data_IF_603795564482
#
_entry.id   IF_603795564482
#
_cell.length_a   1.000
_cell.length_b   1.000
_cell.length_c   1.000
_cell.angle_alpha   90.00
_cell.angle_beta   90.00
_cell.angle_gamma   90.00
#
_symmetry.space_group_name_H-M   'P 1'
#
loop_
_entity.id
_entity.type
_entity.pdbx_description
1 polymer ?
#
# COMPACT_ATOMS: atom_id res chain seq x y z
N UNK A 1 -10.85 12.09 -0.83
CA UNK A 1 -11.52 12.56 -2.23
C UNK A 1 -12.66 11.57 -2.27
N UNK A 2 -13.84 12.46 -1.72
CA UNK A 2 -15.01 11.63 -1.51
C UNK A 2 -15.79 11.22 -2.68
N UNK A 3 -15.45 12.43 -4.01
CA UNK A 3 -16.33 11.68 -5.18
C UNK A 3 -15.29 10.54 -5.92
N UNK A 4 -14.10 10.65 -6.51
CA UNK A 4 -13.30 9.63 -6.56
C UNK A 4 -13.01 8.24 -5.61
N UNK A 5 -13.73 8.04 -4.70
CA UNK A 5 -14.06 7.04 -3.88
C UNK A 5 -15.32 6.18 -4.23
N UNK A 6 -16.20 7.32 -4.44
CA UNK A 6 -17.46 6.71 -4.65
C UNK A 6 -17.58 6.62 -5.85
N UNK A 7 -16.51 6.67 -6.60
CA UNK A 7 -16.45 6.36 -8.16
C UNK A 7 -16.18 4.49 -8.06
N UNK A 8 -14.55 4.58 -6.93
CA UNK A 8 -13.92 3.47 -7.01
C UNK A 8 -14.37 2.26 -6.39
N UNK A 9 -15.42 2.71 -5.13
CA UNK A 9 -15.85 1.50 -4.32
C UNK A 9 -17.71 1.72 -5.09
N UNK A 10 -17.24 1.03 -6.37
CA UNK A 10 -18.76 0.73 -6.76
C UNK A 10 -19.01 -0.48 -8.05
N UNK A 11 -20.23 -0.69 -7.61
CA UNK A 11 -20.75 -2.01 -8.27
C UNK A 11 -20.53 -2.22 -9.71
N UNK A 12 -20.26 -0.35 -10.70
CA UNK A 12 -19.94 -0.17 -11.22
C UNK A 12 -18.09 -0.26 -11.72
N UNK A 13 -17.73 -0.67 -11.19
CA UNK A 13 -16.37 -0.70 -10.83
C UNK A 13 -15.82 -2.03 -9.98
N UNK A 14 -16.15 -2.99 -10.82
CA UNK A 14 -16.34 -4.84 -10.21
C UNK A 14 -14.70 -5.06 -10.80
N UNK A 15 -13.62 -4.71 -11.16
CA UNK A 15 -12.34 -4.58 -10.98
C UNK A 15 -11.69 -4.32 -9.85
N UNK A 16 -11.96 -2.80 -9.34
CA UNK A 16 -11.76 -2.37 -8.35
C UNK A 16 -10.58 -1.77 -9.41
N UNK A 17 -10.63 -1.07 -10.24
CA UNK A 17 -9.62 -0.07 -11.39
C UNK A 17 -9.21 1.13 -10.55
N UNK A 18 -7.74 1.20 -10.22
CA UNK A 18 -7.96 2.86 -9.46
C UNK A 18 -7.83 3.92 -10.10
N UNK A 19 -8.31 5.33 -9.75
CA UNK A 19 -8.31 5.73 -10.40
C UNK A 19 -6.89 7.05 -10.87
N UNK A 20 -6.78 6.92 -12.71
CA UNK A 20 -5.18 7.15 -12.68
C UNK A 20 -5.34 8.46 -12.60
N UNK A 21 -3.91 9.15 -11.84
CA UNK A 21 -3.91 10.50 -11.71
C UNK A 21 -3.57 10.99 -12.90
N UNK A 22 -3.78 12.34 -13.27
CA UNK A 22 -3.50 13.16 -14.19
C UNK A 22 -2.55 13.63 -14.84
N UNK A 23 -0.89 13.33 -14.07
CA UNK A 23 -0.09 14.24 -14.38
C UNK A 23 1.06 13.75 -13.16
N UNK A 24 2.42 13.48 -13.34
CA UNK A 24 3.31 13.42 -12.52
C UNK A 24 3.93 15.29 -12.35
N UNK A 25 4.52 15.65 -10.80
CA UNK A 25 4.80 16.15 -9.97
C UNK A 25 6.11 16.20 -9.62
N UNK A 26 6.74 17.19 -9.68
CA UNK A 26 8.03 17.19 -9.18
C UNK A 26 7.58 18.61 -7.80
N UNK A 27 8.03 18.44 -6.91
CA UNK A 27 7.80 19.59 -6.03
C UNK A 27 6.70 20.60 -6.26
N UNK A 28 5.38 19.58 -6.37
CA UNK A 28 3.97 20.42 -6.79
C UNK A 28 4.08 21.30 -8.22
N UNK A 29 5.28 21.05 -8.78
CA UNK A 29 5.17 21.71 -9.86
C UNK A 29 5.38 20.67 -11.57
N UNK A 30 5.48 21.47 -12.49
CA UNK A 30 6.13 20.80 -13.97
C UNK A 30 6.94 21.76 -14.18
N UNK A 31 7.55 21.28 -14.58
CA UNK A 31 8.58 22.12 -14.98
C UNK A 31 10.32 23.07 -14.39
N UNK A 32 10.50 22.29 -13.17
CA UNK A 32 10.69 23.04 -12.07
C UNK A 32 12.44 23.49 -12.47
N UNK A 33 13.40 24.31 -12.00
CA UNK A 33 14.44 24.60 -11.80
C UNK A 33 15.43 24.29 -10.78
N UNK A 34 16.35 23.75 -10.67
CA UNK A 34 17.47 23.43 -9.43
C UNK A 34 18.48 24.25 -9.71
N UNK A 35 18.72 25.22 -9.18
CA UNK A 35 20.45 26.18 -9.56
C UNK A 35 21.30 25.25 -8.79
N UNK A 36 22.38 24.82 -9.51
CA UNK A 36 23.49 23.94 -8.90
C UNK A 36 25.33 24.51 -8.93
N UNK A 37 25.81 24.81 -8.33
CA UNK A 37 27.17 25.29 -8.15
C UNK A 37 28.11 23.99 -9.04
N UNK A 38 28.69 24.13 -9.43
CA UNK A 38 30.04 23.22 -10.69
C UNK A 38 31.02 22.41 -9.61
N UNK A 39 30.97 21.35 -9.74
CA UNK A 39 31.62 20.59 -8.73
C UNK A 39 31.58 20.71 -6.96
N UNK A 40 30.45 20.87 -6.79
CA UNK A 40 29.79 20.81 -5.62
C UNK A 40 28.76 19.77 -5.49
N UNK A 41 28.73 19.26 -4.25
CA UNK A 41 28.44 17.83 -3.76
C UNK A 41 27.01 18.54 -3.11
N UNK A 42 25.87 17.90 -3.96
CA UNK A 42 24.59 18.26 -2.96
C UNK A 42 24.15 16.59 -2.12
N UNK A 43 23.14 17.02 -0.92
CA UNK A 43 22.22 15.87 -0.68
C UNK A 43 20.94 16.22 -0.87
N UNK A 44 20.43 15.75 -1.71
CA UNK A 44 19.32 15.36 -2.64
C UNK A 44 18.15 14.73 -1.65
N UNK A 45 16.96 15.05 -1.37
CA UNK A 45 16.20 14.11 -0.14
C UNK A 45 14.65 13.92 -1.18
N UNK A 46 14.50 12.63 -1.60
CA UNK A 46 14.10 12.41 -2.66
C UNK A 46 12.64 11.95 -1.59
N UNK A 47 11.36 12.39 -1.78
CA UNK A 47 9.90 11.43 -0.81
C UNK A 47 8.91 11.73 -2.05
N UNK A 48 8.43 10.16 -2.10
CA UNK A 48 7.63 10.01 -2.94
C UNK A 48 6.20 10.28 -1.99
N UNK A 49 5.75 11.45 -2.02
CA UNK A 49 4.05 12.10 -1.63
C UNK A 49 2.64 11.38 -2.46
N UNK A 50 3.04 10.54 -3.57
CA UNK A 50 1.97 10.48 -3.90
C UNK A 50 1.14 9.61 -3.13
N UNK A 51 -0.16 9.85 -3.75
CA UNK A 51 -1.33 9.02 -2.95
C UNK A 51 -1.13 7.23 -3.52
N UNK A 52 -0.40 6.83 -4.77
CA UNK A 52 -0.82 5.90 -5.24
C UNK A 52 0.52 5.44 -6.34
N UNK A 53 0.60 5.98 -7.58
CA UNK A 53 1.93 5.84 -7.87
C UNK A 53 3.54 5.95 -7.94
N UNK A 54 4.25 4.98 -7.88
CA UNK A 54 5.52 4.44 -7.27
C UNK A 54 6.32 5.28 -8.38
N UNK A 55 7.27 6.13 -8.55
CA UNK A 55 8.26 6.48 -9.05
C UNK A 55 9.50 6.08 -9.89
N UNK A 56 10.09 6.24 -10.78
CA UNK A 56 11.15 5.79 -11.33
C UNK A 56 11.97 7.77 -11.35
N UNK A 57 13.02 7.48 -10.49
CA UNK A 57 13.89 8.82 -10.95
C UNK A 57 15.38 8.88 -10.97
N UNK A 58 15.62 9.70 -12.07
CA UNK A 58 17.17 9.70 -12.37
C UNK A 58 17.62 11.23 -12.99
N UNK A 59 18.52 11.29 -12.81
CA UNK A 59 19.40 12.57 -13.42
C UNK A 59 20.37 12.59 -14.43
N UNK A 60 19.82 12.84 -16.00
CA UNK A 60 21.04 12.95 -16.72
C UNK A 60 22.21 12.99 -17.06
N UNK A 61 22.74 12.23 -17.10
CA UNK A 61 24.48 12.59 -17.32
C UNK A 61 25.26 12.40 -15.64
N UNK A 62 24.58 12.18 -14.29
CA UNK A 62 25.11 12.21 -13.13
C UNK A 62 24.41 10.87 -12.42
N UNK A 63 25.91 10.70 -12.04
CA UNK A 63 25.21 9.09 -10.82
C UNK A 63 25.21 9.55 -9.54
N UNK A 64 23.85 9.31 -8.97
CA UNK A 64 23.55 9.28 -7.72
C UNK A 64 24.17 8.05 -6.73
N UNK A 65 24.03 8.83 -5.62
CA UNK A 65 25.18 7.89 -4.19
C UNK A 65 24.32 7.77 -3.50
N UNK A 66 23.58 6.68 -2.87
CA UNK A 66 21.99 6.32 -1.93
C UNK A 66 22.96 6.30 -0.44
N UNK A 67 22.45 7.18 0.27
CA UNK A 67 23.34 7.13 1.91
C UNK A 67 22.16 6.91 2.69
N UNK A 68 20.67 7.31 2.27
CA UNK A 68 20.03 7.01 3.34
C UNK A 68 18.26 6.47 2.80
N UNK A 69 18.04 5.43 3.55
CA UNK A 69 16.56 5.15 3.00
C UNK A 69 15.07 5.53 4.27
N UNK A 70 14.46 6.06 3.95
CA UNK A 70 13.43 6.12 5.31
C UNK A 70 14.08 6.47 6.69
N UNK A 71 14.68 7.11 6.67
CA UNK A 71 15.45 7.58 7.93
C UNK A 71 16.76 6.65 8.37
N UNK A 72 16.80 5.77 7.83
CA UNK A 72 18.20 4.84 8.03
C UNK A 72 19.55 5.39 6.96
N UNK A 73 19.98 5.70 8.05
CA UNK A 73 21.46 5.61 7.27
C UNK A 73 21.81 4.16 6.45
N UNK A 74 22.40 4.21 5.27
CA UNK A 74 23.41 3.48 4.64
C UNK A 74 24.27 3.30 4.11
N UNK A 75 25.50 2.22 4.15
CA UNK A 75 26.85 1.93 3.03
C UNK A 75 26.42 2.87 1.97
N UNK A 76 27.09 3.72 1.49
CA UNK A 76 26.72 4.57 -0.13
C UNK A 76 27.09 2.98 -0.91
N UNK A 77 25.78 3.38 -1.61
CA UNK A 77 25.36 2.59 -3.18
C UNK A 77 25.36 3.41 -4.37
N UNK A 78 25.95 3.49 -5.74
CA UNK A 78 25.97 4.28 -6.53
C UNK A 78 24.88 3.35 -7.58
N UNK A 79 24.04 4.54 -8.38
CA UNK A 79 23.21 3.94 -8.75
C UNK A 79 23.04 5.41 -10.01
N UNK A 80 22.33 5.16 -11.48
CA UNK A 80 22.19 5.89 -12.22
C UNK A 80 20.37 6.31 -11.75
N UNK A 81 19.50 5.41 -11.50
CA UNK A 81 18.35 5.55 -11.27
C UNK A 81 17.40 4.62 -10.11
N UNK A 82 16.45 5.30 -9.53
CA UNK A 82 15.70 4.85 -8.09
C UNK A 82 14.23 4.59 -8.38
N UNK A 83 14.18 3.36 -7.52
CA UNK A 83 12.76 3.24 -7.72
C UNK A 83 12.09 3.82 -6.49
N UNK A 84 10.93 4.48 -6.19
CA UNK A 84 10.77 5.31 -5.09
C UNK A 84 9.23 4.83 -4.99
N UNK A 85 8.45 3.58 -4.34
CA UNK A 85 7.17 3.56 -3.74
C UNK A 85 6.51 4.84 -3.19
N UNK A 86 5.24 4.73 -3.38
CA UNK A 86 4.76 5.63 -2.49
C UNK A 86 5.16 5.18 -0.80
N UNK A 87 5.20 6.70 0.00
CA UNK A 87 5.75 6.53 1.19
C UNK A 87 7.33 6.31 1.72
N UNK A 88 7.52 6.18 0.77
CA UNK A 88 9.39 6.04 0.49
C UNK A 88 10.21 7.29 0.35
N UNK A 89 11.32 7.28 1.32
CA UNK A 89 12.03 8.66 1.04
C UNK A 89 13.73 7.65 0.81
N UNK A 90 14.71 8.16 -0.28
CA UNK A 90 15.80 7.88 -0.20
C UNK A 90 16.29 9.38 -0.16
N UNK A 91 17.82 9.84 0.61
CA UNK A 91 18.38 10.77 0.58
C UNK A 91 19.87 10.29 -0.35
N UNK A 92 20.11 11.06 -1.91
CA UNK A 92 20.99 10.54 -2.39
C UNK A 92 21.99 11.91 -2.11
N UNK A 93 23.58 11.89 -2.53
CA UNK A 93 24.61 12.20 -2.66
C UNK A 93 24.40 12.64 -4.45
N UNK A 94 24.49 13.84 -4.64
CA UNK A 94 24.68 13.89 -6.26
C UNK A 94 26.32 15.11 -6.07
N UNK A 95 27.19 14.84 -7.48
CA UNK A 95 28.56 15.66 -7.43
C UNK A 95 27.88 16.14 -8.37
N UNK A 96 27.92 17.73 -8.49
CA UNK A 96 27.72 18.37 -10.27
C UNK A 96 29.29 18.39 -10.93
N UNK A 97 29.20 18.27 -12.40
CA UNK A 97 30.15 18.40 -13.29
C UNK A 97 30.83 19.81 -12.61
N UNK A 98 32.38 19.49 -13.59
CA UNK A 98 32.90 21.32 -13.30
C UNK A 98 32.49 21.85 -14.37
N UNK A 99 32.20 21.35 -15.50
CA UNK A 99 31.69 22.02 -16.68
C UNK A 99 30.36 22.91 -16.66
N UNK A 100 30.35 24.36 -16.77
CA UNK A 100 29.07 24.45 -17.21
C UNK A 100 28.12 24.75 -18.47
N UNK A 101 28.52 24.01 -19.23
CA UNK A 101 28.57 24.37 -20.41
C UNK A 101 27.24 23.33 -21.34
N UNK A 102 26.61 22.85 -19.71
CA UNK A 102 24.99 22.40 -20.01
C UNK A 102 24.13 22.50 -18.59
N UNK A 103 22.83 22.56 -19.20
CA UNK A 103 22.25 22.10 -18.09
C UNK A 103 21.22 20.70 -18.12
N UNK A 104 21.35 19.72 -17.08
CA UNK A 104 21.10 18.83 -17.24
C UNK A 104 19.19 18.19 -16.87
N UNK A 105 18.38 17.44 -17.53
CA UNK A 105 17.29 17.16 -17.26
C UNK A 105 17.43 16.50 -15.88
N UNK A 106 16.88 16.20 -14.84
CA UNK A 106 15.96 15.53 -13.79
C UNK A 106 14.58 14.73 -13.85
N UNK A 107 14.73 14.03 -13.61
CA UNK A 107 13.30 13.16 -14.08
C UNK A 107 12.85 12.20 -13.29
N UNK A 108 11.48 12.51 -13.17
CA UNK A 108 10.30 11.19 -12.65
C UNK A 108 9.84 10.63 -13.50
N UNK A 109 9.07 9.50 -13.82
CA UNK A 109 8.08 8.90 -14.50
C UNK A 109 7.00 8.07 -13.53
N UNK A 110 6.21 8.05 -13.46
CA UNK A 110 5.02 7.31 -12.87
C UNK A 110 5.39 5.68 -13.64
N UNK A 111 4.95 5.12 -12.50
CA UNK A 111 5.53 3.22 -13.03
C UNK A 111 3.55 2.96 -13.50
N UNK A 112 3.45 3.11 -14.82
CA UNK A 112 2.50 3.16 -15.51
C UNK A 112 2.24 1.37 -15.49
N UNK A 113 2.60 0.45 -14.94
CA UNK A 113 2.36 -0.76 -14.47
C UNK A 113 1.23 -1.01 -13.62
N UNK A 114 0.96 -0.29 -13.14
CA UNK A 114 0.58 -0.46 -11.99
C UNK A 114 -1.34 0.78 -12.63
N UNK A 115 -1.45 1.30 -13.63
CA UNK A 115 -2.77 1.30 -14.15
C UNK A 115 -3.32 0.42 -15.14
N UNK A 116 -4.48 0.04 -14.92
CA UNK A 116 -5.05 -0.54 -15.37
C UNK A 116 -5.90 -0.18 -16.94
N UNK A 117 -5.48 1.02 -17.45
CA UNK A 117 -5.57 1.84 -18.62
C UNK A 117 -4.75 2.99 -18.46
N UNK A 118 -4.74 3.21 -19.88
CA UNK A 118 -3.38 4.76 -19.84
C UNK A 118 -4.70 5.58 -20.34
N UNK A 119 -5.00 6.09 -20.04
CA UNK A 119 -6.18 7.30 -20.57
C UNK A 119 -5.36 8.47 -21.34
N UNK A 120 -5.88 8.91 -22.55
CA UNK A 120 -5.71 9.94 -23.35
C UNK A 120 -4.99 10.71 -22.63
N UNK A 121 -3.65 11.54 -22.61
CA UNK A 121 -3.55 13.04 -21.93
C UNK A 121 -2.65 12.96 -20.90
N UNK A 122 -2.66 11.71 -20.55
CA UNK A 122 -1.66 11.41 -18.95
C UNK A 122 -0.15 11.89 -19.50
N UNK A 123 0.16 12.20 -18.69
CA UNK A 123 1.29 12.82 -18.19
C UNK A 123 2.39 12.37 -17.41
N UNK A 124 2.32 11.16 -17.44
CA UNK A 124 3.36 10.43 -16.44
C UNK A 124 4.47 10.65 -16.16
N UNK A 125 4.93 11.64 -17.33
CA UNK A 125 6.79 12.14 -16.65
C UNK A 125 6.47 13.21 -16.81
N UNK A 126 7.34 13.51 -15.66
CA UNK A 126 7.92 15.06 -15.12
C UNK A 126 9.12 15.29 -15.33
N UNK A 127 9.85 16.19 -15.70
CA UNK A 127 10.95 16.87 -16.33
C UNK A 127 11.09 18.05 -15.13
N UNK A 128 12.53 17.99 -14.37
CA UNK A 128 13.06 19.20 -13.92
C UNK A 128 13.97 19.65 -14.43
N UNK A 129 15.02 20.65 -14.10
CA UNK A 129 16.73 20.50 -14.11
C UNK A 129 17.85 20.97 -13.79
N UNK A 130 18.16 20.48 -13.34
CA UNK A 130 19.71 20.79 -13.20
C UNK A 130 20.45 22.28 -13.65
N UNK A 131 20.00 23.37 -13.10
CA UNK A 131 20.30 24.91 -13.80
C UNK A 131 21.90 24.98 -13.78
N UNK A 132 23.00 24.32 -14.18
CA UNK A 132 24.55 24.98 -14.00
C UNK A 132 24.60 26.51 -14.57
N UNK A 133 23.78 27.01 -15.83
CA UNK A 133 24.04 28.20 -16.30
C UNK A 133 22.69 28.77 -16.49
N UNK A 134 22.02 29.52 -16.20
CA UNK A 134 20.44 30.53 -16.57
C UNK A 134 20.54 30.96 -17.90
N UNK A 135 21.77 31.41 -18.42
CA UNK A 135 21.66 31.59 -19.50
C UNK A 135 21.91 30.52 -20.77
N UNK A 136 21.84 29.16 -20.70
CA UNK A 136 22.09 28.38 -21.04
C UNK A 136 20.53 27.74 -21.55
N UNK A 137 20.78 27.16 -22.38
CA UNK A 137 19.12 26.41 -22.78
C UNK A 137 18.75 25.23 -21.72
N UNK A 138 17.19 24.46 -21.60
CA UNK A 138 16.60 23.68 -20.66
C UNK A 138 16.68 22.70 -21.56
N UNK A 139 17.78 21.95 -22.24
CA UNK A 139 17.58 20.76 -23.14
C UNK A 139 16.21 19.70 -22.57
N UNK A 140 15.63 19.26 -23.75
CA UNK A 140 14.50 18.13 -23.65
C UNK A 140 14.80 16.81 -23.09
N UNK A 141 14.45 16.13 -22.32
CA UNK A 141 14.55 14.62 -21.50
C UNK A 141 14.80 14.05 -22.94
N UNK A 142 15.70 13.07 -22.21
CA UNK A 142 16.04 11.59 -23.40
C UNK A 142 15.17 10.71 -23.31
N UNK A 143 14.16 10.46 -24.18
CA UNK A 143 13.43 8.87 -24.28
C UNK A 143 14.11 7.68 -23.90
N UNK A 144 13.75 6.82 -22.79
CA UNK A 144 14.30 5.59 -22.16
C UNK A 144 13.15 4.71 -22.52
N UNK A 145 14.02 3.76 -22.97
CA UNK A 145 12.89 2.59 -23.04
C UNK A 145 13.08 1.34 -22.12
N UNK A 146 13.85 1.65 -21.75
CA UNK A 146 14.05 0.86 -20.28
C UNK A 146 14.63 1.46 -19.26
N UNK A 147 14.00 0.72 -18.15
CA UNK A 147 14.20 1.41 -16.50
C UNK A 147 14.67 0.27 -15.98
N UNK A 148 15.94 0.76 -15.29
CA UNK A 148 16.81 -0.47 -14.15
C UNK A 148 16.90 0.66 -13.22
N UNK A 149 16.09 0.33 -12.14
CA UNK A 149 16.38 0.83 -11.23
C UNK A 149 17.46 0.04 -9.86
N UNK A 150 17.81 1.01 -9.09
CA UNK A 150 18.66 -0.05 -7.96
C UNK A 150 17.73 -0.68 -7.23
N UNK A 151 17.98 -1.84 -6.71
CA UNK A 151 17.65 -2.80 -5.90
C UNK A 151 17.99 -2.54 -4.99
N UNK A 152 16.70 -2.14 -4.14
CA UNK A 152 17.00 -1.47 -2.18
C UNK A 152 17.33 -2.47 -1.07
N UNK A 153 16.58 -3.76 -2.12
CA UNK A 153 17.06 -5.24 -1.00
C UNK A 153 18.32 -5.51 -0.59
N UNK A 154 18.95 -4.71 -1.84
CA UNK A 154 21.27 -4.89 -1.48
C UNK A 154 21.42 -3.71 -0.56
N UNK A 155 20.82 -2.86 -0.12
CA UNK A 155 21.30 -1.78 0.69
C UNK A 155 21.41 -2.41 2.03
N UNK A 156 22.72 -1.56 2.63
CA UNK A 156 23.44 -2.28 4.15
C UNK A 156 23.73 -1.27 5.50
N UNK A 157 22.60 -0.93 6.09
CA UNK A 157 22.39 0.26 7.14
C UNK A 157 24.07 0.27 8.02
N UNK A 158 24.31 1.40 8.26
CA UNK A 158 25.69 2.17 8.46
C UNK A 158 26.32 1.30 9.91
N UNK A 159 24.56 1.35 10.56
CA UNK A 159 25.19 1.01 12.19
C UNK A 159 25.50 -0.62 12.33
N UNK A 160 25.11 -1.39 11.05
CA UNK A 160 25.57 -2.84 11.25
C UNK A 160 24.37 -3.72 12.34
N UNK A 161 23.38 -3.27 12.27
CA UNK A 161 22.63 -4.10 13.38
C UNK A 161 22.24 -6.01 12.35
N UNK A 162 22.74 -6.37 13.47
CA UNK A 162 22.49 -8.24 12.42
C UNK A 162 21.17 -8.58 12.72
N UNK A 163 21.20 -9.62 11.59
CA UNK A 163 19.83 -10.14 11.26
C UNK A 163 19.18 -10.34 12.93
N UNK A 164 18.27 -9.93 12.98
CA UNK A 164 17.69 -10.49 14.26
C UNK A 164 17.43 -11.79 14.62
N UNK A 165 17.14 -12.41 15.80
CA UNK A 165 17.45 -14.01 15.86
C UNK A 165 15.82 -14.73 15.65
N UNK A 166 15.48 -16.04 15.29
CA UNK A 166 14.46 -16.62 14.77
C UNK A 166 13.06 -15.85 15.42
N UNK A 167 11.80 -15.91 15.04
CA UNK A 167 10.88 -15.19 15.67
C UNK A 167 10.47 -15.95 16.36
N UNK A 168 9.58 -15.24 17.50
CA UNK A 168 8.96 -15.83 18.70
C UNK A 168 7.69 -16.02 18.25
N UNK A 169 6.71 -15.04 17.15
CA UNK A 169 5.41 -14.68 17.18
C UNK A 169 5.53 -14.11 15.30
N UNK A 170 4.84 -15.71 14.28
CA UNK A 170 4.98 -14.95 13.10
C UNK A 170 3.75 -14.96 12.34
N UNK A 171 3.29 -13.79 11.99
CA UNK A 171 2.31 -13.35 11.62
C UNK A 171 2.11 -13.41 9.47
N UNK A 172 1.35 -13.73 9.19
CA UNK A 172 1.23 -14.22 7.51
C UNK A 172 0.02 -13.70 6.90
N UNK A 173 0.11 -12.84 6.14
CA UNK A 173 -0.72 -11.97 5.17
C UNK A 173 -0.93 -12.18 4.17
N UNK A 174 -2.08 -12.97 3.78
CA UNK A 174 -2.24 -13.15 2.21
C UNK A 174 -3.47 -11.76 1.90
N UNK A 175 -2.76 -11.46 1.26
CA UNK A 175 -2.92 -10.07 -0.04
C UNK A 175 -4.16 -10.75 -0.81
N UNK A 176 -5.18 -10.20 -1.10
CA UNK A 176 -6.26 -10.68 -2.26
C UNK A 176 -7.01 -9.40 -2.67
N UNK A 177 -7.81 -8.91 -3.79
CA UNK A 177 -8.40 -8.36 -4.14
C UNK A 177 -10.09 -9.06 -4.74
N UNK A 178 -10.86 -8.74 -4.42
CA UNK A 178 -12.02 -9.83 -4.25
C UNK A 178 -13.51 -8.68 -4.05
N UNK A 179 -14.57 -9.06 -5.04
CA UNK A 179 -15.75 -8.27 -4.98
C UNK A 179 -16.58 -9.04 -3.74
N UNK A 180 -17.68 -7.87 -2.58
CA UNK A 180 -18.37 -8.29 -1.63
C UNK A 180 -19.81 -8.22 -2.15
N UNK A 181 -20.57 -8.37 -1.75
CA UNK A 181 -22.15 -8.52 -1.67
C UNK A 181 -22.92 -7.03 -1.91
N UNK A 182 -22.19 -6.00 -2.50
CA UNK A 182 -22.44 -4.66 -2.55
C UNK A 182 -22.15 -4.64 -4.56
N UNK A 183 -21.14 -5.61 -4.79
CA UNK A 183 -20.64 -5.60 -6.11
C UNK A 183 -19.27 -5.10 -6.03
N UNK A 184 -18.74 -3.86 -5.07
CA UNK A 184 -17.86 -3.15 -5.19
C UNK A 184 -16.80 -4.27 -4.92
N UNK A 185 -15.13 -3.63 -5.29
CA UNK A 185 -14.01 -4.51 -4.88
C UNK A 185 -13.80 -3.71 -4.04
N UNK A 186 -12.78 -4.95 -2.91
CA UNK A 186 -12.49 -4.46 -1.37
C UNK A 186 -11.06 -5.37 -1.61
N UNK A 187 -10.12 -4.70 -0.67
CA UNK A 187 -8.87 -5.53 -0.41
C UNK A 187 -8.55 -5.94 0.61
N UNK A 188 -8.27 -6.84 0.99
CA UNK A 188 -8.28 -8.10 1.76
C UNK A 188 -6.55 -8.32 2.54
N UNK A 189 -6.78 -8.75 3.98
CA UNK A 189 -5.86 -9.73 4.22
C UNK A 189 -6.34 -11.34 4.73
N UNK A 190 -5.97 -12.23 4.49
CA UNK A 190 -6.74 -13.79 5.08
C UNK A 190 -8.41 -13.86 5.03
N UNK A 191 -8.88 -12.95 3.89
CA UNK A 191 -10.26 -12.88 3.76
C UNK A 191 -10.96 -11.72 4.58
N UNK A 192 -10.48 -10.96 5.27
CA UNK A 192 -10.63 -9.87 6.17
C UNK A 192 -10.75 -8.76 5.53
N UNK A 193 -11.41 -7.96 5.07
CA UNK A 193 -11.14 -6.63 4.10
C UNK A 193 -11.43 -5.43 6.21
N UNK A 194 -10.25 -4.53 6.24
CA UNK A 194 -10.29 -3.86 7.25
C UNK A 194 -11.41 -3.12 7.69
N UNK A 195 -12.18 -2.82 8.37
CA UNK A 195 -13.39 -1.80 8.83
C UNK A 195 -13.00 -1.40 10.48
N UNK A 196 -12.97 -0.19 10.35
CA UNK A 196 -12.72 0.78 11.34
C UNK A 196 -13.96 0.49 12.92
N UNK A 197 -13.45 0.07 13.97
CA UNK A 197 -14.10 -0.03 14.96
C UNK A 197 -14.38 1.43 15.80
N UNK A 198 -15.82 1.22 16.54
CA UNK A 198 -16.52 2.13 16.68
C UNK A 198 -15.62 3.02 17.31
N UNK A 199 -15.26 2.10 18.46
CA UNK A 199 -14.10 3.03 19.56
C UNK A 199 -12.87 2.83 19.04
N UNK A 200 -12.13 3.90 18.85
CA UNK A 200 -10.41 3.79 18.44
C UNK A 200 -9.68 2.81 19.33
N UNK A 201 -9.18 1.81 18.65
CA UNK A 201 -8.28 0.79 19.06
C UNK A 201 -7.30 1.14 20.69
N UNK A 202 -6.70 2.32 19.91
CA UNK A 202 -5.73 2.75 21.11
C UNK A 202 -6.80 2.77 22.47
N UNK A 203 -7.95 3.41 22.60
CA UNK A 203 -8.83 4.05 23.24
C UNK A 203 -9.27 2.20 24.43
N UNK A 204 -9.62 1.33 23.21
CA UNK A 204 -9.89 0.10 23.79
C UNK A 204 -9.35 -0.79 24.24
N UNK A 205 -7.42 -0.08 23.89
CA UNK A 205 -6.63 -0.78 24.94
C UNK A 205 -6.71 -0.36 26.29
N UNK A 206 -7.09 1.09 26.16
CA UNK A 206 -6.51 2.14 27.39
C UNK A 206 -8.05 1.87 28.86
N UNK A 207 -8.79 1.13 28.23
CA UNK A 207 -10.08 0.78 28.75
C UNK A 207 -10.13 -0.46 29.34
N UNK A 208 -9.77 -1.44 28.59
CA UNK A 208 -10.49 -2.73 28.15
C UNK A 208 -9.71 -3.46 29.89
N UNK A 209 -8.48 -2.81 30.58
CA UNK A 209 -7.90 -3.88 31.36
C UNK A 209 -6.93 -4.73 31.27
N UNK A 210 -7.46 -6.12 31.78
CA UNK A 210 -6.54 -7.20 31.54
C UNK A 210 -7.08 -7.63 30.27
N UNK A 211 -7.97 -7.28 29.58
CA UNK A 211 -8.88 -7.76 28.31
C UNK A 211 -7.83 -7.50 27.08
N UNK A 212 -6.98 -6.12 27.49
CA UNK A 212 -6.56 -5.57 26.24
C UNK A 212 -5.32 -6.54 26.00
N UNK A 213 -5.40 -7.46 26.49
CA UNK A 213 -4.46 -8.83 26.00
C UNK A 213 -5.05 -9.66 24.72
N UNK A 214 -6.54 -9.97 24.90
CA UNK A 214 -7.13 -10.75 24.02
C UNK A 214 -7.39 -10.16 22.90
N UNK A 215 -7.25 -10.59 21.54
CA UNK A 215 -7.75 -9.99 20.04
C UNK A 215 -9.29 -9.74 20.26
N UNK A 216 -9.96 -10.62 20.65
CA UNK A 216 -11.59 -10.02 20.85
C UNK A 216 -11.92 -8.75 20.70
N UNK A 217 -11.55 -8.13 21.99
CA UNK A 217 -12.20 -6.86 21.88
C UNK A 217 -11.53 -5.71 21.09
N UNK A 218 -10.89 -6.23 20.11
CA UNK A 218 -10.61 -5.12 19.24
C UNK A 218 -11.41 -5.69 17.37
N UNK A 219 -12.40 -6.26 18.11
CA UNK A 219 -13.28 -6.37 16.78
C UNK A 219 -12.60 -7.39 15.82
N UNK A 220 -13.51 -8.45 15.55
CA UNK A 220 -13.42 -9.30 13.84
C UNK A 220 -12.58 -8.76 12.98
N UNK A 221 -13.16 -7.66 12.25
CA UNK A 221 -12.82 -7.02 11.01
C UNK A 221 -11.79 -5.90 11.01
N UNK A 222 -11.29 -5.79 12.46
CA UNK A 222 -10.18 -4.98 12.58
C UNK A 222 -8.50 -5.47 11.88
N UNK A 223 -8.64 -6.58 11.93
CA UNK A 223 -7.22 -7.63 11.58
C UNK A 223 -6.33 -7.44 12.65
N UNK A 224 -6.25 -8.13 13.91
CA UNK A 224 -5.72 -6.89 15.21
C UNK A 224 -5.22 -8.28 15.40
N UNK A 225 -3.81 -7.80 15.97
CA UNK A 225 -2.50 -8.62 16.58
C UNK A 225 -1.92 -8.41 17.59
N UNK A 226 -2.48 -9.43 18.42
CA UNK A 226 -1.32 -8.08 20.44
C UNK A 226 -0.28 -8.86 20.23
N UNK A 227 0.38 -7.93 20.55
CA UNK A 227 1.91 -8.31 20.61
C UNK A 227 2.93 -7.82 21.68
N UNK A 228 3.56 -9.11 22.01
CA UNK A 228 4.53 -9.03 23.77
C UNK A 228 5.65 -7.85 23.64
N UNK A 229 5.50 -7.48 24.75
CA UNK A 229 7.12 -6.15 24.96
C UNK A 229 8.35 -7.24 24.56
N UNK A 230 8.84 -6.64 23.56
CA UNK A 230 10.30 -7.45 23.38
C UNK A 230 10.29 -8.53 22.62
N UNK A 231 9.13 -9.41 22.19
CA UNK A 231 8.83 -10.60 21.26
C UNK A 231 9.49 -10.06 19.80
N UNK A 232 10.39 -11.12 18.98
CA UNK A 232 10.50 -10.57 17.94
C UNK A 232 9.71 -11.12 17.11
N UNK A 233 8.86 -10.06 16.45
CA UNK A 233 8.15 -10.06 14.96
C UNK A 233 8.27 -10.36 13.77
N UNK A 234 7.62 -11.71 13.23
CA UNK A 234 8.37 -11.72 12.20
C UNK A 234 6.83 -11.44 10.80
N UNK A 235 6.54 -10.83 10.05
CA UNK A 235 5.34 -10.77 9.26
C UNK A 235 6.04 -11.49 7.72
N UNK A 236 4.98 -11.81 7.21
CA UNK A 236 5.28 -12.98 5.69
C UNK A 236 4.21 -12.11 5.21
N UNK A 237 4.72 -11.50 4.04
CA UNK A 237 3.39 -11.15 3.40
C UNK A 237 3.15 -11.95 2.16
N UNK A 238 2.51 -12.75 1.51
CA UNK A 238 1.99 -13.23 0.16
C UNK A 238 1.12 -12.29 -0.55
N UNK A 239 1.55 -12.29 -1.81
CA UNK A 239 0.55 -10.81 -2.64
C UNK A 239 0.14 -11.80 -3.51
N UNK A 240 -1.21 -12.43 -3.35
CA UNK A 240 -1.87 -13.01 -4.72
C UNK A 240 -2.38 -12.27 -5.53
N UNK A 241 -2.16 -10.99 -5.57
CA UNK A 241 -2.55 -9.32 -6.97
C UNK A 241 -1.66 -9.53 -7.84
N UNK A 242 -1.84 -9.01 -9.07
CA UNK A 242 -0.89 -8.95 -10.18
C UNK A 242 0.05 -7.62 -10.03
N UNK A 243 -0.58 -6.91 -9.11
CA UNK A 243 0.03 -5.51 -8.84
C UNK A 243 1.54 -5.80 -7.92
N UNK A 244 1.89 -4.07 -7.88
CA UNK A 244 2.93 -3.93 -6.72
C UNK A 244 2.64 -3.25 -5.61
N UNK A 245 2.56 -3.45 -4.43
CA UNK A 245 1.92 -3.01 -3.51
C UNK A 245 3.41 -2.19 -2.39
N UNK A 246 3.43 -1.11 -1.87
CA UNK A 246 4.48 -0.36 -0.97
C UNK A 246 3.57 -0.88 0.34
N UNK A 247 3.99 -1.88 1.07
CA UNK A 247 3.54 -1.89 2.51
C UNK A 247 4.05 -1.28 3.67
N UNK A 248 3.52 -0.21 4.23
CA UNK A 248 4.29 0.54 5.21
C UNK A 248 3.97 0.16 7.04
N UNK A 249 4.69 -0.11 7.99
CA UNK A 249 4.54 -0.14 9.44
C UNK A 249 4.86 0.98 10.13
N UNK A 250 3.62 1.45 11.10
CA UNK A 250 3.46 2.45 11.74
C UNK A 250 4.60 2.23 13.06
N UNK A 251 4.97 3.41 13.67
CA UNK A 251 6.10 2.89 15.08
C UNK A 251 7.11 2.25 14.76
N UNK A 252 7.89 1.74 13.94
CA UNK A 252 8.63 1.00 13.67
C UNK A 252 9.99 1.11 12.31
N UNK A 253 11.00 0.66 12.51
CA UNK A 253 11.85 0.88 11.32
C UNK A 253 12.37 -0.66 11.38
N UNK A 254 11.99 -2.03 10.33
CA UNK A 254 12.03 -3.29 10.22
C UNK A 254 13.20 -4.15 9.41
N UNK A 255 13.34 -4.95 9.71
CA UNK A 255 14.80 -5.37 8.76
C UNK A 255 13.88 -6.39 7.62
N UNK A 256 14.20 -6.43 6.57
CA UNK A 256 13.99 -6.91 5.38
C UNK A 256 14.89 -8.42 5.24
N UNK A 257 13.89 -9.74 5.65
CA UNK A 257 14.87 -10.58 5.50
C UNK A 257 14.93 -11.69 3.94
N UNK A 258 13.75 -11.13 3.46
CA UNK A 258 13.74 -12.36 2.23
C UNK A 258 12.90 -11.04 1.35
N UNK A 259 13.05 -11.10 0.23
CA UNK A 259 11.94 -10.73 -1.23
C UNK A 259 11.94 -12.04 -2.03
N UNK A 260 11.23 -12.70 -2.37
CA UNK A 260 10.76 -13.17 -3.57
C UNK A 260 11.37 -12.15 -5.07
N UNK A 261 11.01 -12.78 -6.21
CA UNK A 261 10.94 -12.68 -7.44
C UNK A 261 9.54 -12.70 -7.98
N UNK A 262 9.13 -11.84 -8.87
CA UNK A 262 7.71 -12.34 -9.16
C UNK A 262 7.59 -13.38 -9.42
N UNK A 263 5.95 -13.60 -9.35
CA UNK A 263 5.17 -14.70 -9.73
C UNK A 263 5.78 -16.06 -8.60
N UNK A 264 6.83 -15.94 -7.60
CA UNK A 264 7.34 -16.88 -6.99
C UNK A 264 6.16 -17.48 -6.18
N UNK A 265 5.13 -17.32 -6.20
CA UNK A 265 4.07 -17.38 -5.07
C UNK A 265 4.62 -17.04 -3.31
N UNK A 266 3.40 -17.92 -2.87
CA UNK A 266 3.74 -18.03 -1.58
C UNK A 266 5.02 -18.20 -0.65
N UNK A 267 5.38 -17.59 0.45
CA UNK A 267 6.77 -18.03 1.28
C UNK A 267 6.55 -19.62 1.70
N UNK A 268 7.55 -20.19 1.93
CA UNK A 268 7.71 -21.17 2.51
C UNK A 268 8.75 -21.48 3.42
N UNK A 269 8.32 -21.73 4.57
CA UNK A 269 9.42 -21.32 5.66
C UNK A 269 10.57 -22.58 5.37
N UNK A 270 10.21 -24.03 4.80
CA UNK A 270 11.27 -25.12 4.42
C UNK A 270 11.85 -25.21 3.35
N UNK A 271 12.15 -23.68 2.74
CA UNK A 271 12.70 -24.09 1.66
C UNK A 271 14.15 -23.89 2.43
N UNK A 272 14.96 -24.41 1.25
CA UNK A 272 16.83 -24.37 1.97
C UNK A 272 17.36 -23.77 1.45
N UNK A 273 16.82 -23.41 0.39
CA UNK A 273 17.55 -22.52 -0.59
C UNK A 273 17.38 -20.96 0.31
N UNK A 274 16.91 -20.42 0.78
CA UNK A 274 17.05 -18.90 0.98
C UNK A 274 17.90 -18.79 2.24
N UNK A 275 18.71 -17.69 1.67
CA UNK A 275 19.96 -17.34 2.37
C UNK A 275 19.81 -15.96 3.07
N UNK A 276 19.26 -15.63 4.14
CA UNK A 276 18.96 -14.68 5.00
C UNK A 276 20.29 -13.59 4.93
N UNK A 277 20.09 -12.04 4.69
CA UNK A 277 21.12 -11.36 4.62
C UNK A 277 21.90 -11.40 6.32
N UNK A 278 23.02 -11.04 6.47
CA UNK A 278 23.70 -11.34 8.02
C UNK A 278 23.40 -9.82 8.69
N UNK A 279 23.13 -8.56 7.64
CA UNK A 279 22.89 -7.80 8.12
C UNK A 279 21.73 -6.71 6.84
N UNK A 280 20.55 -7.00 7.28
CA UNK A 280 18.76 -7.03 6.50
C UNK A 280 19.35 -5.25 6.45
N UNK A 281 18.77 -5.50 4.87
CA UNK A 281 18.02 -4.18 4.74
C UNK A 281 17.45 -3.32 5.92
N UNK A 282 16.98 -1.82 6.26
CA UNK A 282 16.22 -1.56 7.20
C UNK A 282 15.54 -0.41 6.93
N UNK A 283 13.72 -0.18 6.77
CA UNK A 283 13.22 0.96 6.47
C UNK A 283 11.85 0.85 7.02
N UNK A 284 10.89 1.58 6.61
CA UNK A 284 9.61 0.77 7.36
C UNK A 284 8.40 1.40 6.18
N UNK A 285 8.60 1.54 5.22
CA UNK A 285 8.08 1.23 3.62
C UNK A 285 8.90 0.17 2.84
N UNK A 286 8.36 -0.54 2.22
CA UNK A 286 8.96 -1.91 1.29
C UNK A 286 7.99 -2.65 0.88
N UNK A 287 8.42 -2.71 -1.09
CA UNK A 287 6.97 -3.07 -2.11
C UNK A 287 7.36 -5.10 -1.59
N UNK A 288 5.77 -5.34 -1.69
CA UNK A 288 6.01 -6.62 -2.96
C UNK A 288 5.77 -6.67 -4.33
N UNK A 289 6.49 -7.52 -4.66
CA UNK A 289 6.72 -7.26 -6.29
C UNK A 289 4.97 -8.68 -6.83
N UNK A 290 4.92 -8.47 -7.82
CA UNK A 290 3.39 -9.29 -8.56
C UNK A 290 3.72 -10.23 -8.28
N UNK A 291 2.59 -11.24 -7.61
CA UNK A 291 2.46 -12.87 -7.06
C UNK A 291 3.85 -13.44 -6.51
N UNK A 292 4.34 -12.27 -5.62
CA UNK A 292 5.32 -12.90 -4.97
C UNK A 292 5.01 -12.32 -3.34
N UNK A 293 6.41 -12.72 -2.87
CA UNK A 293 6.28 -12.18 -1.26
C UNK A 293 7.73 -11.66 -0.97
N UNK A 294 7.13 -11.07 0.66
CA UNK A 294 8.28 -10.95 1.34
C UNK A 294 8.17 -11.00 2.76
N UNK A 295 9.14 -11.22 3.49
CA UNK A 295 9.45 -11.44 4.87
C UNK A 295 10.14 -10.50 5.88
N UNK A 296 9.44 -9.85 6.70
CA UNK A 296 10.01 -8.62 7.37
C UNK A 296 10.54 -8.88 9.12
N UNK A 297 11.14 -8.33 9.67
CA UNK A 297 11.39 -8.79 11.15
C UNK A 297 11.49 -7.44 12.24
N UNK A 298 10.66 -7.26 13.34
CA UNK A 298 10.92 -6.33 14.05
C UNK A 298 10.69 -6.43 15.40
N UNK A 299 11.69 -5.98 16.35
CA UNK A 299 11.50 -6.24 17.77
C UNK A 299 9.98 -5.35 18.42
N UNK A 300 9.25 -5.85 19.19
CA UNK A 300 8.05 -5.34 19.47
C UNK A 300 8.59 -4.22 21.09
N UNK A 301 9.04 -3.87 20.85
CA UNK A 301 10.15 -2.88 22.01
C UNK A 301 9.14 -1.26 22.24
N UNK A 302 8.40 -0.98 21.26
CA UNK A 302 7.64 0.29 21.14
C UNK A 302 6.52 0.19 21.40
N UNK A 303 6.04 0.11 22.93
CA UNK A 303 4.31 -0.20 23.22
C UNK A 303 2.99 0.97 22.40
N UNK A 304 2.10 0.63 21.76
CA UNK A 304 1.41 1.57 20.78
C UNK A 304 0.26 0.70 20.21
N UNK A 305 -0.33 1.39 19.51
CA UNK A 305 -1.14 0.53 18.24
C UNK A 305 -0.76 1.10 16.84
N UNK A 306 0.04 0.32 15.89
CA UNK A 306 0.63 0.54 15.12
C UNK A 306 -0.31 0.17 13.55
N UNK A 307 -0.45 0.57 12.47
CA UNK A 307 -0.99 0.46 11.17
C UNK A 307 0.11 -0.61 10.50
N UNK A 308 -0.37 -1.53 9.78
CA UNK A 308 0.25 -2.32 9.24
C UNK A 308 -0.45 -2.45 7.73
N UNK A 309 -0.14 -1.42 6.41
CA UNK A 309 -1.03 -1.21 5.38
C UNK A 309 -0.35 -0.81 3.92
N UNK A 310 -0.67 -1.46 3.03
CA UNK A 310 -0.38 -0.45 1.76
C UNK A 310 -0.39 0.88 2.16
N UNK A 311 0.26 1.62 1.37
CA UNK A 311 0.52 2.89 1.43
C UNK A 311 -0.14 3.25 -0.68
N UNK A 312 -0.99 2.49 -1.64
CA UNK A 312 -1.51 2.88 -2.39
C UNK A 312 -3.09 3.47 -1.40
N UNK A 313 -3.59 4.64 -1.34
CA UNK A 313 -4.58 5.26 -0.91
C UNK A 313 -5.88 4.47 -1.02
N UNK A 314 -6.04 3.99 -1.94
CA UNK A 314 -7.58 3.14 -2.91
C UNK A 314 -7.42 2.03 -1.84
N UNK A 315 -6.12 1.13 -2.38
CA UNK A 315 -6.17 -0.22 -1.76
C UNK A 315 -6.48 0.03 0.44
N UNK A 316 -6.02 0.89 0.96
CA UNK A 316 -6.19 1.08 1.98
C UNK A 316 -7.15 1.84 3.01
N UNK A 317 -7.91 2.19 1.97
CA UNK A 317 -9.44 2.93 2.20
C UNK A 317 -10.63 1.74 1.49
N UNK A 318 -10.15 0.92 0.91
CA UNK A 318 -10.59 -0.42 0.66
C UNK A 318 -10.29 -2.00 1.36
N UNK A 319 -9.77 -1.30 2.25
CA UNK A 319 -9.38 -2.29 3.45
C UNK A 319 -8.00 -2.96 3.83
N UNK A 320 -6.64 -2.59 3.24
CA UNK A 320 -6.04 -3.21 3.00
C UNK A 320 -4.99 -2.76 4.18
N UNK A 321 -5.26 -3.21 5.75
CA UNK A 321 -4.83 -2.72 6.92
C UNK A 321 -4.74 -4.35 7.65
N UNK A 322 -3.80 -4.30 8.85
CA UNK A 322 -3.60 -5.09 9.97
C UNK A 322 -3.11 -4.19 11.04
N UNK A 323 -3.72 -4.25 12.29
CA UNK A 323 -3.65 -3.80 12.67
C UNK A 323 -2.33 -4.42 14.49
N UNK A 324 -1.21 -4.11 14.88
CA UNK A 324 -0.71 -4.20 15.75
C UNK A 324 -0.82 -3.90 16.70
N UNK A 325 -1.05 -3.94 17.81
CA UNK A 325 -1.32 -3.91 19.40
C UNK A 325 -0.17 -4.20 20.37
N UNK A 326 1.09 -3.37 20.28
CA UNK A 326 2.43 -3.57 20.75
C UNK A 326 1.89 -3.12 22.27
N UNK A 327 2.56 -3.96 23.18
CA UNK A 327 2.59 -4.52 24.76
C UNK A 327 1.23 -3.81 25.74
N UNK A 328 0.20 -4.04 25.37
CA UNK A 328 -1.32 -3.39 25.83
C UNK A 328 -1.00 -3.17 27.02
N UNK A 329 -0.83 -3.86 28.11
CA UNK A 329 -0.66 -3.52 29.53
C UNK A 329 0.79 -2.68 29.86
N UNK A 330 1.14 -2.80 29.03
CA UNK A 330 2.64 -1.42 29.25
C UNK A 330 2.31 -0.30 28.86
N UNK A 331 1.16 -0.43 27.69
CA UNK A 331 0.70 0.76 26.94
C UNK A 331 -0.71 1.77 28.13
N UNK A 332 -0.95 1.14 29.13
CA UNK A 332 -1.85 1.67 29.72
C UNK A 332 -0.88 2.12 31.38
N UNK A 333 -0.05 1.46 31.72
CA UNK A 333 0.98 2.22 32.29
C UNK A 333 2.09 3.07 32.14
N UNK A 334 2.19 3.52 31.03
CA UNK A 334 3.22 4.25 30.59
C UNK A 334 2.41 5.54 29.76
N UNK A 335 1.43 5.57 29.30
CA UNK A 335 0.02 6.08 28.04
C UNK A 335 -0.61 7.45 29.01
N UNK A 336 0.06 7.97 28.70
CA UNK A 336 -0.81 9.62 29.28
C UNK A 336 -1.87 10.09 28.03
N UNK A 337 -2.86 10.10 27.56
CA UNK A 337 -3.74 10.76 26.85
C UNK A 337 -4.16 12.13 27.19
N UNK A 338 -4.13 13.65 26.26
CA UNK A 338 -4.23 15.01 26.45
C UNK A 338 -5.46 14.79 26.46
N UNK A 339 -6.51 16.02 27.35
CA UNK A 339 -7.73 16.13 27.46
C UNK A 339 -8.10 16.45 26.16
N UNK A 340 -7.03 17.09 25.28
CA UNK A 340 -6.99 17.93 23.85
C UNK A 340 -8.04 16.81 23.09
N UNK A 341 -7.26 15.47 23.32
CA UNK A 341 -7.73 14.28 22.01
C UNK A 341 -8.95 13.81 22.32
N UNK A 342 -9.58 13.49 23.81
CA UNK A 342 -10.77 13.07 23.84
C UNK A 342 -11.81 14.28 24.32
N UNK A 343 -11.33 15.67 23.94
CA UNK A 343 -12.59 16.74 23.49
C UNK A 343 -12.42 16.46 21.88
N UNK A 344 -11.62 16.15 21.04
CA UNK A 344 -11.94 15.84 19.62
C UNK A 344 -12.81 14.85 19.38
N UNK A 345 -12.76 13.35 20.04
CA UNK A 345 -13.58 12.27 20.21
C UNK A 345 -14.82 12.76 20.27
N UNK A 346 -14.95 13.31 21.06
CA UNK A 346 -15.58 14.03 22.02
C UNK A 346 -17.08 14.76 21.39
N UNK A 347 -16.18 15.81 20.46
CA UNK A 347 -16.99 16.83 19.60
C UNK A 347 -17.51 15.98 18.00
N UNK A 348 -16.61 14.40 18.02
CA UNK A 348 -17.34 13.65 16.54
C UNK A 348 -18.19 12.55 17.03
N UNK A 349 -18.68 12.61 18.54
CA UNK A 349 -19.43 11.51 18.84
C UNK A 349 -18.97 10.17 18.94
N UNK A 350 -17.29 10.20 19.01
CA UNK A 350 -16.92 9.13 19.08
C UNK A 350 -16.58 8.55 20.81
N UNK A 351 -16.82 7.32 20.93
CA UNK A 351 -16.93 7.16 22.49
C UNK A 351 -15.21 6.69 22.75
N UNK A 352 -14.65 7.17 23.67
CA UNK A 352 -12.72 6.91 24.02
C UNK A 352 -12.75 5.81 25.17
N UNK A 353 -14.06 5.07 25.26
CA UNK A 353 -14.04 3.57 26.37
C UNK A 353 -14.83 2.91 25.61
N UNK A 354 -14.65 1.42 25.70
CA UNK A 354 -15.39 0.55 25.51
C UNK A 354 -14.47 -0.31 24.06
N UNK A 355 -15.02 -1.90 23.91
CA UNK A 355 -14.44 -2.62 22.94
C UNK A 355 -14.59 -2.03 21.33
N UNK A 356 -14.05 -2.86 20.62
CA UNK A 356 -14.35 -2.79 19.29
C UNK A 356 -16.12 -2.27 19.01
N UNK A 357 -16.94 -3.20 19.38
CA UNK A 357 -18.49 -2.58 19.47
C UNK A 357 -18.68 -1.33 20.62
N UNK A 358 -18.13 -0.98 21.12
CA UNK A 358 -18.85 0.18 22.26
C UNK A 358 -19.01 -0.86 23.58
N UNK A 359 -18.99 -1.66 23.98
CA UNK A 359 -19.24 -2.21 24.93
C UNK A 359 -18.44 -2.00 26.27
N UNK A 360 -18.79 -1.62 27.27
CA UNK A 360 -18.16 -1.15 28.15
C UNK A 360 -18.18 -2.04 29.38
N UNK A 361 -19.22 -3.05 29.56
CA UNK A 361 -19.87 -4.27 30.74
C UNK A 361 -18.80 -5.54 30.56
N UNK A 362 -19.09 -6.19 29.23
CA UNK A 362 -18.43 -6.99 28.55
C UNK A 362 -17.70 -6.62 27.30
N UNK A 363 -16.76 -6.92 27.66
CA UNK A 363 -15.74 -6.53 26.62
C UNK A 363 -15.45 -7.41 25.43
N UNK A 364 -15.81 -8.71 25.85
CA UNK A 364 -15.79 -9.61 24.65
C UNK A 364 -17.26 -9.90 24.02
N UNK A 365 -18.38 -9.29 24.63
CA UNK A 365 -19.33 -9.04 23.69
C UNK A 365 -19.27 -7.87 22.08
N UNK A 366 -18.93 -8.70 21.27
CA UNK A 366 -19.28 -7.74 19.97
C UNK A 366 -20.41 -7.67 19.16
N UNK A 367 -21.05 -7.40 19.84
CA UNK A 367 -22.35 -7.36 19.61
C UNK A 367 -22.85 -6.38 19.11
N UNK A 368 -23.13 -5.52 17.90
CA UNK A 368 -22.85 -4.53 16.99
C UNK A 368 -21.86 -3.85 16.64
N UNK A 369 -21.07 -4.76 16.49
CA UNK A 369 -19.26 -3.94 15.83
C UNK A 369 -19.89 -3.60 14.61
N UNK A 370 -18.58 -3.00 14.27
CA UNK A 370 -18.78 -2.82 12.43
C UNK A 370 -18.15 -4.00 12.17
N UNK A 371 -19.14 -4.11 10.69
CA UNK A 371 -18.50 -5.37 10.08
C UNK A 371 -18.27 -4.72 8.59
N UNK A 372 -17.59 -5.44 8.00
CA UNK A 372 -17.31 -5.70 6.13
C UNK A 372 -18.02 -5.96 5.20
N UNK A 373 -18.63 -5.46 4.29
CA UNK A 373 -19.80 -6.29 3.68
C UNK A 373 -19.53 -7.25 3.39
N UNK A 374 -21.08 -8.04 3.53
CA UNK A 374 -20.82 -9.98 3.16
C UNK A 374 -20.53 -9.93 2.24
N UNK A 375 -19.71 -11.17 2.23
CA UNK A 375 -19.48 -12.15 0.60
C UNK A 375 -20.67 -12.08 0.02
N UNK A 376 -20.21 -12.18 -1.91
CA UNK A 376 -21.27 -11.98 -2.51
C UNK A 376 -22.15 -13.76 -2.11
N UNK A 377 -23.03 -13.88 -2.07
CA UNK A 377 -23.96 -14.76 -2.70
C UNK A 377 -23.69 -16.17 -2.97
N UNK A 378 -23.64 -17.45 -2.85
CA UNK A 378 -22.92 -18.51 -3.43
C UNK A 378 -23.67 -18.77 -4.44
N UNK A 379 -24.59 -18.42 -5.28
CA UNK A 379 -25.80 -18.38 -5.93
C UNK A 379 -26.79 -17.46 -6.44
N UNK A 380 -27.34 -18.00 -7.37
CA UNK A 380 -28.01 -17.13 -7.70
C UNK A 380 -29.53 -16.67 -6.51
N UNK A 381 -29.80 -15.20 -6.22
CA UNK A 381 -30.46 -15.16 -5.61
C UNK A 381 -31.81 -15.25 -6.17
N UNK A 382 -32.77 -15.85 -5.53
CA UNK A 382 -34.49 -15.92 -6.11
C UNK A 382 -34.44 -14.74 -7.11
N UNK A 383 -34.26 -13.56 -7.06
CA UNK A 383 -34.55 -12.48 -8.25
C UNK A 383 -33.73 -12.83 -9.40
N UNK A 384 -32.35 -13.23 -9.36
CA UNK A 384 -31.55 -13.98 -10.43
C UNK A 384 -32.32 -15.03 -10.95
N UNK A 385 -33.21 -15.95 -10.17
CA UNK A 385 -33.75 -17.69 -10.63
C UNK A 385 -34.98 -16.66 -11.64
N UNK A 386 -35.90 -15.81 -11.26
CA UNK A 386 -36.97 -14.99 -11.47
C UNK A 386 -36.64 -14.81 -13.21
N UNK A 387 -35.60 -13.61 -12.95
CA UNK A 387 -34.92 -13.42 -14.09
C UNK A 387 -34.47 -14.02 -15.45
N UNK A 388 -34.00 -14.98 -14.71
CA UNK A 388 -33.00 -16.27 -16.08
C UNK A 388 -34.46 -16.85 -16.56
N UNK A 389 -35.55 -17.64 -15.77
CA UNK A 389 -36.52 -18.23 -16.11
C UNK A 389 -37.72 -17.21 -17.26
N UNK A 390 -37.66 -15.90 -16.92
CA UNK A 390 -38.56 -15.14 -17.29
C UNK A 390 -37.45 -14.52 -19.09
N UNK A 391 -36.32 -14.66 -19.06
CA UNK A 391 -35.54 -14.63 -20.17
C UNK A 391 -35.58 -15.56 -20.82
N UNK A 392 -35.54 -17.13 -20.46
CA UNK A 392 -35.21 -18.26 -21.24
C UNK A 392 -37.44 -18.38 -21.51
N UNK A 393 -37.81 -17.96 -21.34
CA UNK A 393 -39.38 -18.06 -21.73
C UNK A 393 -39.44 -16.77 -22.66
N UNK A 394 -39.07 -15.49 -22.39
CA UNK A 394 -38.75 -15.13 -23.97
C UNK A 394 -38.07 -14.88 -24.89
N UNK A 395 -36.77 -15.55 -24.74
CA UNK A 395 -36.49 -16.20 -25.69
C UNK A 395 -36.97 -17.42 -26.68
N UNK A 396 -37.46 -18.63 -25.82
CA UNK A 396 -38.21 -19.77 -26.37
C UNK A 396 -40.03 -18.94 -27.38
N UNK A 397 -40.40 -18.13 -26.87
CA UNK A 397 -41.00 -17.60 -27.09
C UNK A 397 -41.14 -16.55 -28.85
N UNK A 398 -40.00 -16.03 -28.74
CA UNK A 398 -39.24 -14.88 -29.38
C UNK A 398 -39.20 -16.03 -30.72
N UNK A 399 -38.04 -17.23 -30.69
CA UNK A 399 -37.93 -18.22 -31.48
C UNK A 399 -39.03 -18.73 -32.45
N UNK A 400 -39.94 -19.56 -31.34
CA UNK A 400 -41.27 -19.60 -31.93
C UNK A 400 -42.12 -18.85 -32.75
N UNK A 401 -42.24 -17.50 -32.45
CA UNK A 401 -42.61 -15.76 -32.97
C UNK A 401 -42.21 -16.56 -34.40
N UNK A 402 -40.81 -16.44 -34.93
CA UNK A 402 -39.84 -16.22 -35.90
C UNK A 402 -40.12 -17.98 -36.83
N UNK A 403 -40.10 -19.05 -35.90
CA UNK A 403 -40.51 -20.70 -37.16
C UNK A 403 -42.06 -20.03 -37.46
N UNK A 404 -43.06 -19.39 -36.99
CA UNK A 404 -44.29 -19.67 -37.01
C UNK A 404 -44.32 -18.35 -38.47
N UNK A 405 -43.69 -17.03 -38.53
CA UNK A 405 -44.27 -16.34 -39.26
C UNK A 405 -43.05 -16.10 -40.46
N UNK A 406 -41.92 -16.95 -40.16
CA UNK A 406 -40.60 -17.23 -41.44
C UNK A 406 -40.95 -18.58 -41.83
N UNK A 407 -42.22 -19.60 -41.84
CA UNK A 407 -42.89 -20.52 -41.98
C UNK A 407 -43.88 -20.03 -43.14
N UNK A 408 -44.76 -19.41 -42.96
CA UNK A 408 -45.76 -18.51 -43.27
C UNK A 408 -45.12 -18.56 -44.75
N UNK A 409 -46.21 -19.27 -46.10
CA UNK A 409 -46.06 -18.90 -47.31
C UNK A 409 -45.84 -17.60 -48.01
N UNK A 410 -45.35 -17.33 -48.73
CA UNK A 410 -45.07 -15.86 -48.86
C UNK A 410 -46.04 -15.55 -49.85
N UNK A 411 -46.74 -15.10 -49.75
CA UNK A 411 -47.73 -14.57 -51.21
C UNK A 411 -46.72 -13.41 -51.90
N UNK A 412 -46.83 -13.89 -52.87
CA UNK A 412 -46.01 -12.63 -54.25
C UNK A 412 -47.14 -11.66 -54.25
N UNK A 413 -47.17 -10.71 -54.29
CA UNK A 413 -48.01 -9.51 -54.76
C UNK A 413 -47.34 -9.40 -56.19
#
# INVERSE_FOLDING_TARGET
MPDLMKQFVSYKNPTGAEPVPNSALMNDTQNMTLPVEPGKTYLLRLVNVGAFASQYFWIEGHTMKIVEVDGVWTKPAETDMIYIASAQRYAVLVTMKNETGANYPMMASMDTSLFDSIPDGLNWNVTGWLEYDSDKKLPPAAVLNEFEPYDDFKLVPTDGEKLLEKADHTITLDLTMNNLGDGANYAFFNDISYVSPKVPTLYTVLSAGENATNPTVYGTDTNSFVLKHGEIVEIVLNNDDSGRHPFHLHGQTFQVVHRSEENAGHYNASWTNITYPSVPMRRDTFLVYPQGNFVIRFPATNPGVWLFHCHIEWHMDTGLIATMISSPLQMQKTLTIPEEHKKICADQGISTVGNAAGNTEDYLDLTGQNMMVPPLPSGFTTKGYVAIVFSCVAGVLGLASITLYGSAPIAAK
#
